data_IF_673126265227
#
_entry.id   IF_673126265227
#
_cell.length_a   1.000
_cell.length_b   1.000
_cell.length_c   1.000
_cell.angle_alpha   90.00
_cell.angle_beta   90.00
_cell.angle_gamma   90.00
#
_symmetry.space_group_name_H-M   'P 1'
#
loop_
_entity.id
_entity.type
_entity.pdbx_description
1 polymer ?
#
# COMPACT_ATOMS: atom_id res chain seq x y z
N UNK A 1 -23.27 -1.11 17.53
CA UNK A 1 -21.99 -1.89 17.73
C UNK A 1 -22.50 -3.33 17.82
N UNK A 2 -21.90 -3.99 16.36
CA UNK A 2 -22.10 -5.15 16.06
C UNK A 2 -20.77 -5.46 16.08
N UNK A 3 -20.35 -6.30 16.82
CA UNK A 3 -18.70 -7.46 17.10
C UNK A 3 -18.67 -8.96 16.25
N UNK A 4 -17.72 -8.65 15.07
CA UNK A 4 -17.88 -9.53 13.66
C UNK A 4 -16.93 -10.56 15.13
N UNK A 5 -17.36 -11.77 15.97
CA UNK A 5 -16.17 -12.46 15.69
C UNK A 5 -16.17 -13.64 14.24
N UNK A 6 -15.09 -13.59 13.99
CA UNK A 6 -14.64 -14.28 12.82
C UNK A 6 -14.18 -15.56 13.50
N UNK A 7 -14.44 -16.47 13.63
CA UNK A 7 -13.78 -17.82 14.07
C UNK A 7 -12.07 -17.70 13.06
N UNK A 8 -11.48 -17.75 13.28
CA UNK A 8 -9.94 -18.29 13.14
C UNK A 8 -10.11 -19.73 13.04
N UNK A 9 -10.56 -20.44 12.43
CA UNK A 9 -9.83 -22.11 12.22
C UNK A 9 -9.53 -22.25 10.61
N UNK A 10 -8.19 -21.96 10.33
CA UNK A 10 -7.07 -22.40 9.02
C UNK A 10 -5.73 -22.85 10.24
N UNK A 11 -6.24 -24.09 9.44
CA UNK A 11 -4.92 -24.90 10.26
C UNK A 11 -3.59 -24.89 9.14
N UNK A 12 -2.57 -24.38 9.13
CA UNK A 12 -1.38 -24.25 8.52
C UNK A 12 -0.63 -25.71 8.31
N UNK A 13 -1.21 -26.08 6.95
CA UNK A 13 -0.34 -26.85 6.83
C UNK A 13 0.95 -26.32 5.62
N UNK A 14 2.39 -26.44 5.77
CA UNK A 14 3.52 -25.80 5.12
C UNK A 14 3.57 -26.95 3.75
N UNK A 15 3.66 -25.68 2.87
CA UNK A 15 3.86 -26.13 1.15
C UNK A 15 5.22 -25.83 0.95
N UNK A 16 5.85 -27.12 0.76
CA UNK A 16 7.49 -27.92 0.50
C UNK A 16 7.46 -27.07 -0.89
N UNK A 17 8.30 -25.99 -1.16
CA UNK A 17 8.83 -25.58 -2.40
C UNK A 17 9.45 -25.94 -2.83
N UNK A 18 9.85 -26.82 -3.95
CA UNK A 18 10.81 -27.42 -4.57
C UNK A 18 11.52 -26.06 -5.44
N UNK A 19 12.62 -26.27 -5.51
CA UNK A 19 13.77 -24.99 -6.26
C UNK A 19 13.65 -24.90 -7.97
N UNK A 20 13.15 -24.02 -8.38
CA UNK A 20 13.78 -23.47 -9.27
C UNK A 20 15.67 -22.33 -9.81
N UNK A 21 16.10 -22.54 -10.69
CA UNK A 21 16.84 -21.80 -10.99
C UNK A 21 17.31 -20.26 -10.76
N UNK A 22 17.79 -19.43 -10.29
CA UNK A 22 17.96 -18.39 -10.21
C UNK A 22 18.69 -17.54 -11.57
N UNK A 23 17.79 -16.74 -12.02
CA UNK A 23 18.25 -15.91 -13.14
C UNK A 23 18.48 -14.62 -12.04
N UNK A 24 19.56 -14.12 -12.74
CA UNK A 24 19.52 -12.11 -11.94
C UNK A 24 19.13 -11.59 -12.61
N UNK A 25 18.24 -10.62 -11.78
CA UNK A 25 16.96 -9.92 -12.74
C UNK A 25 17.07 -8.41 -11.52
N UNK A 26 17.56 -7.50 -11.95
CA UNK A 26 17.72 -6.68 -11.18
C UNK A 26 16.03 -5.40 -11.03
N UNK A 27 15.96 -5.04 -9.79
CA UNK A 27 14.32 -4.69 -9.72
C UNK A 27 14.17 -3.96 -10.82
N UNK A 28 12.70 -4.47 -11.64
CA UNK A 28 11.95 -3.41 -12.41
C UNK A 28 11.87 -2.26 -12.06
N UNK A 29 12.10 -1.82 -11.17
CA UNK A 29 12.08 -0.10 -10.84
C UNK A 29 13.10 0.86 -10.70
N UNK A 30 14.27 0.06 -10.76
CA UNK A 30 15.70 0.35 -10.58
C UNK A 30 15.66 0.76 -12.33
N UNK A 31 15.36 -0.32 -13.37
CA UNK A 31 15.51 0.12 -15.20
C UNK A 31 14.66 1.04 -15.61
N UNK A 32 14.15 2.01 -14.91
CA UNK A 32 13.27 3.11 -15.68
C UNK A 32 13.63 4.26 -15.01
N UNK A 33 14.37 4.68 -13.99
CA UNK A 33 15.54 5.42 -13.76
C UNK A 33 16.52 5.62 -14.26
N UNK A 34 16.95 4.98 -14.99
CA UNK A 34 18.42 5.33 -15.82
C UNK A 34 18.69 5.75 -17.76
N UNK A 35 17.03 6.13 -18.33
CA UNK A 35 17.28 6.59 -19.61
C UNK A 35 17.02 8.11 -19.73
N UNK A 36 17.39 8.72 -18.26
CA UNK A 36 17.18 10.47 -18.73
C UNK A 36 18.06 11.16 -18.75
N UNK A 37 19.22 10.62 -18.18
CA UNK A 37 20.57 11.12 -18.15
C UNK A 37 21.62 11.25 -19.04
N UNK A 38 21.06 11.75 -20.23
CA UNK A 38 22.31 11.93 -21.51
C UNK A 38 21.60 13.31 -21.98
N UNK A 39 21.62 14.19 -21.25
CA UNK A 39 21.69 15.54 -22.09
C UNK A 39 22.18 17.03 -21.63
N UNK A 40 23.45 17.34 -21.23
CA UNK A 40 23.31 18.86 -21.22
C UNK A 40 24.79 19.30 -20.81
N UNK A 41 25.35 19.63 -21.66
CA UNK A 41 27.11 20.36 -21.69
C UNK A 41 27.64 20.90 -20.47
N UNK A 42 28.60 20.89 -20.49
CA UNK A 42 29.73 21.97 -20.10
C UNK A 42 29.63 23.17 -20.21
N UNK A 43 30.10 24.08 -19.12
CA UNK A 43 30.36 25.91 -19.16
C UNK A 43 30.14 25.94 -17.45
N UNK A 44 31.35 26.56 -17.15
CA UNK A 44 31.98 27.77 -16.14
C UNK A 44 32.26 27.15 -15.24
N UNK A 45 33.38 27.22 -15.19
CA UNK A 45 34.38 27.27 -13.63
C UNK A 45 34.57 28.82 -13.28
N UNK A 46 33.86 29.15 -11.73
CA UNK A 46 34.38 30.29 -11.17
C UNK A 46 34.50 30.27 -9.92
N UNK A 47 35.27 30.69 -8.85
CA UNK A 47 35.66 30.70 -7.67
C UNK A 47 34.59 31.34 -6.85
N UNK A 48 34.52 30.78 -5.56
CA UNK A 48 35.03 31.17 -4.22
C UNK A 48 35.02 30.33 -2.83
N UNK A 49 35.87 30.59 -2.70
CA UNK A 49 36.89 30.23 -1.38
C UNK A 49 36.00 31.68 -0.35
N UNK A 50 35.27 30.96 0.78
CA UNK A 50 35.93 31.71 2.08
C UNK A 50 34.27 31.43 2.63
N UNK A 51 34.01 30.37 3.89
CA UNK A 51 33.10 30.09 4.54
C UNK A 51 33.07 28.63 5.27
N UNK A 52 34.46 28.20 5.27
CA UNK A 52 34.17 26.77 6.39
C UNK A 52 34.29 27.11 7.79
N UNK A 53 33.29 27.57 8.62
CA UNK A 53 33.20 26.59 9.91
C UNK A 53 31.75 27.06 10.57
N UNK A 54 30.78 26.10 9.65
CA UNK A 54 29.67 25.57 10.89
C UNK A 54 28.51 24.63 9.96
N UNK A 55 28.96 23.37 10.19
CA UNK A 55 28.28 22.64 9.88
C UNK A 55 28.61 21.14 10.44
N UNK A 56 29.46 20.77 11.74
CA UNK A 56 30.23 19.36 12.22
C UNK A 56 28.74 19.21 12.71
N UNK A 57 27.99 19.74 13.89
CA UNK A 57 27.25 19.32 14.34
C UNK A 57 26.06 18.85 13.80
N UNK A 58 25.61 19.02 12.82
CA UNK A 58 23.99 18.64 12.44
C UNK A 58 24.30 16.93 11.72
N UNK A 59 25.78 16.54 11.54
CA UNK A 59 25.54 14.98 11.04
C UNK A 59 25.25 13.45 11.60
N UNK A 60 25.08 14.02 12.62
CA UNK A 60 24.76 12.69 13.81
C UNK A 60 23.11 12.29 14.07
N UNK A 61 22.69 13.06 13.72
CA UNK A 61 20.84 12.75 14.24
C UNK A 61 20.73 11.16 12.68
N UNK A 62 20.21 10.18 12.89
CA UNK A 62 19.65 9.64 11.72
C UNK A 62 18.35 9.94 11.20
N UNK A 63 18.29 10.16 9.86
CA UNK A 63 17.36 10.77 8.92
C UNK A 63 15.78 9.53 9.37
N UNK A 64 14.82 10.29 8.47
CA UNK A 64 13.48 9.76 8.36
C UNK A 64 13.64 8.15 7.41
N UNK A 65 14.47 8.60 6.25
CA UNK A 65 14.77 7.57 5.63
C UNK A 65 15.76 6.82 5.92
N UNK A 66 16.56 6.65 6.97
CA UNK A 66 17.61 6.16 7.52
C UNK A 66 16.79 5.02 8.31
N UNK A 67 15.95 5.07 8.88
CA UNK A 67 14.95 4.71 9.97
C UNK A 67 14.34 4.27 8.93
N UNK A 68 13.15 4.21 8.03
CA UNK A 68 12.71 3.29 7.27
C UNK A 68 13.33 2.09 6.41
N UNK A 69 14.26 2.45 6.08
CA UNK A 69 15.16 1.50 5.82
C UNK A 69 15.84 0.95 6.97
N UNK A 70 16.46 1.12 7.68
CA UNK A 70 16.81 0.19 8.80
C UNK A 70 15.40 -1.05 9.21
N UNK A 71 14.27 -0.29 9.04
CA UNK A 71 13.18 -1.09 9.41
C UNK A 71 12.75 -2.31 8.40
N UNK A 72 12.84 -2.00 7.36
CA UNK A 72 12.93 -2.55 5.93
C UNK A 72 13.82 -3.35 6.19
N UNK A 73 15.17 -3.32 6.56
CA UNK A 73 16.10 -4.70 6.32
C UNK A 73 16.73 -4.70 5.50
N UNK A 74 16.74 -2.57 4.92
CA UNK A 74 17.53 -2.45 3.64
C UNK A 74 19.27 -1.85 4.55
N UNK A 75 19.82 -1.49 3.48
CA UNK A 75 21.27 -1.02 3.85
C UNK A 75 20.91 0.38 4.57
N UNK A 76 21.46 0.59 5.15
CA UNK A 76 21.62 2.27 5.65
C UNK A 76 22.74 3.00 6.23
N UNK A 77 23.37 4.07 6.22
CA UNK A 77 24.38 4.76 6.65
C UNK A 77 24.04 5.43 7.69
N UNK A 78 25.95 6.16 8.05
CA UNK A 78 26.09 7.00 9.43
C UNK A 78 25.07 6.07 10.92
N UNK A 79 24.48 6.73 11.74
CA UNK A 79 24.44 5.84 13.07
C UNK A 79 24.17 5.09 13.03
N UNK A 80 22.88 4.65 12.80
CA UNK A 80 22.13 3.20 12.55
C UNK A 80 22.53 2.27 11.46
N UNK A 81 24.03 2.24 11.00
CA UNK A 81 24.86 1.71 10.43
C UNK A 81 25.38 0.61 11.71
N UNK A 82 25.56 0.33 13.56
CA UNK A 82 25.93 -0.49 13.76
C UNK A 82 25.03 -1.87 13.98
N UNK A 83 23.73 -1.05 14.10
CA UNK A 83 22.75 -2.12 13.95
C UNK A 83 22.38 -3.35 12.98
N UNK A 84 23.08 -3.18 11.63
CA UNK A 84 23.17 -3.47 10.56
C UNK A 84 24.51 -4.52 10.31
N UNK A 85 25.37 -4.52 11.78
CA UNK A 85 26.54 -5.53 11.86
C UNK A 85 25.69 -6.93 12.90
N UNK A 86 24.50 -6.46 13.68
CA UNK A 86 23.58 -7.22 14.48
C UNK A 86 23.63 -9.05 13.52
N UNK A 87 23.74 -10.11 13.84
CA UNK A 87 23.45 -11.12 12.70
C UNK A 87 22.04 -11.39 13.17
N UNK A 88 21.11 -10.52 14.12
CA UNK A 88 19.64 -10.84 14.24
C UNK A 88 19.35 -9.76 13.22
N UNK A 89 19.58 -8.82 12.68
CA UNK A 89 18.94 -7.66 12.01
C UNK A 89 19.36 -8.31 10.49
N UNK A 90 20.68 -9.15 10.14
CA UNK A 90 20.70 -9.50 9.57
C UNK A 90 20.30 -10.35 8.65
N UNK A 91 19.67 -11.45 10.15
CA UNK A 91 18.05 -12.53 9.98
C UNK A 91 16.77 -12.10 9.70
N UNK A 92 16.84 -10.58 9.78
CA UNK A 92 15.60 -9.64 9.31
C UNK A 92 15.39 -9.63 8.36
N UNK A 93 16.41 -8.88 7.75
CA UNK A 93 16.65 -8.73 6.37
C UNK A 93 16.44 -9.47 4.93
N UNK A 94 17.24 -10.70 5.73
CA UNK A 94 17.23 -11.60 4.93
C UNK A 94 15.40 -12.25 4.20
N UNK A 95 15.10 -12.45 5.75
CA UNK A 95 13.82 -12.53 5.61
C UNK A 95 12.97 -12.20 4.98
N UNK A 96 12.67 -9.98 5.13
CA UNK A 96 12.52 -9.15 4.64
C UNK A 96 12.44 -9.49 2.83
N UNK A 97 13.84 -9.69 2.48
CA UNK A 97 14.31 -9.80 1.00
C UNK A 97 13.28 -10.79 0.71
N UNK A 98 13.75 -11.74 0.58
CA UNK A 98 13.03 -12.98 0.35
C UNK A 98 11.20 -12.92 0.40
N UNK A 99 10.69 -12.38 1.23
CA UNK A 99 9.16 -11.71 1.18
C UNK A 99 9.05 -10.41 0.13
N UNK A 100 10.21 -9.93 0.49
CA UNK A 100 9.70 -9.22 -0.95
C UNK A 100 9.81 -9.06 -2.39
N UNK A 101 11.01 -10.16 -2.78
CA UNK A 101 10.91 -10.33 -3.73
C UNK A 101 9.90 -11.58 -4.29
N UNK A 102 9.21 -12.50 -3.53
CA UNK A 102 8.38 -13.24 -3.67
C UNK A 102 6.63 -12.48 -4.04
N UNK A 103 6.63 -10.91 -3.26
CA UNK A 103 5.68 -10.07 -3.74
C UNK A 103 5.65 -9.49 -4.86
N UNK A 104 6.97 -9.02 -4.92
CA UNK A 104 7.56 -8.35 -6.62
C UNK A 104 7.09 -8.61 -7.51
N UNK A 105 7.84 -10.28 -7.55
CA UNK A 105 7.52 -11.08 -8.64
C UNK A 105 5.92 -11.73 -9.27
N UNK A 106 5.33 -12.05 -7.91
CA UNK A 106 3.77 -12.75 -8.23
C UNK A 106 2.83 -11.62 -8.04
N UNK A 107 3.05 -10.26 -7.75
CA UNK A 107 2.02 -9.07 -7.63
C UNK A 107 2.30 -8.02 -7.53
N UNK A 108 3.49 -7.38 -7.92
CA UNK A 108 3.82 -5.69 -7.92
C UNK A 108 4.43 -5.92 -9.46
N UNK A 109 5.11 -6.90 -9.74
CA UNK A 109 5.16 -6.79 -11.19
C UNK A 109 4.06 -7.03 -12.40
N UNK A 110 3.13 -8.25 -12.10
CA UNK A 110 2.08 -8.40 -12.75
C UNK A 110 1.10 -6.94 -12.73
N UNK A 111 0.68 -6.44 -11.57
CA UNK A 111 -0.37 -5.55 -11.17
C UNK A 111 0.43 -4.08 -12.60
N UNK A 112 1.69 -3.94 -12.49
CA UNK A 112 2.13 -2.71 -13.28
C UNK A 112 1.78 -3.24 -14.35
N UNK A 113 2.23 -4.13 -14.97
CA UNK A 113 2.29 -4.86 -15.99
C UNK A 113 0.86 -4.59 -16.92
N UNK A 114 -0.06 -5.16 -16.18
CA UNK A 114 -1.69 -4.97 -16.29
C UNK A 114 -2.13 -3.84 -16.15
N UNK A 115 -1.82 -2.81 -15.61
CA UNK A 115 -2.22 -1.35 -15.53
C UNK A 115 -1.67 -0.75 -17.04
N UNK A 116 -0.63 -1.05 -16.96
CA UNK A 116 0.16 -0.17 -18.09
C UNK A 116 -0.35 -0.76 -19.69
N UNK A 117 -1.04 -1.87 -19.40
CA UNK A 117 -1.74 -2.40 -20.66
C UNK A 117 -3.49 -2.12 -20.95
N UNK A 118 -3.60 -2.06 -19.82
CA UNK A 118 -5.63 -1.78 -19.86
C UNK A 118 -5.65 -0.79 -19.17
N UNK A 119 -4.99 0.22 -18.10
CA UNK A 119 -5.69 1.52 -18.02
C UNK A 119 -4.39 2.49 -17.43
N UNK A 120 -3.63 2.65 -18.97
CA UNK A 120 -2.44 3.18 -18.87
C UNK A 120 -2.19 4.98 -18.37
N UNK A 121 -3.50 5.28 -18.79
CA UNK A 121 -3.40 6.79 -18.35
C UNK A 121 -4.25 6.92 -17.20
N UNK A 122 -4.60 5.83 -16.32
CA UNK A 122 -4.43 6.14 -15.05
C UNK A 122 -3.86 5.82 -13.94
N UNK A 123 -2.78 4.78 -14.58
CA UNK A 123 -1.39 4.07 -14.44
C UNK A 123 -0.70 5.79 -14.36
N UNK A 124 -0.31 6.56 -15.14
CA UNK A 124 0.20 8.03 -15.22
C UNK A 124 -0.63 8.99 -14.20
N UNK A 125 -1.81 8.47 -13.67
CA UNK A 125 -2.31 9.54 -13.07
C UNK A 125 -1.45 10.79 -12.35
N UNK A 126 -1.10 11.78 -12.36
CA UNK A 126 -0.58 12.61 -11.47
C UNK A 126 -1.32 13.52 -10.08
N UNK A 127 -2.82 13.11 -10.36
CA UNK A 127 -3.46 13.58 -9.57
C UNK A 127 -3.66 12.81 -8.12
N UNK A 128 -4.80 12.61 -7.03
CA UNK A 128 -5.52 12.66 -6.13
C UNK A 128 -5.67 10.53 -6.07
N UNK A 129 -5.09 9.83 -5.46
CA UNK A 129 -5.40 8.79 -5.29
C UNK A 129 -5.92 8.51 -3.62
N UNK A 130 -7.34 7.71 -3.95
CA UNK A 130 -8.21 7.61 -3.16
C UNK A 130 -8.07 5.55 -2.57
N UNK A 131 -7.90 5.69 -1.36
CA UNK A 131 -7.70 4.34 -0.96
C UNK A 131 -8.63 4.33 0.43
N UNK A 132 -10.26 4.57 0.19
CA UNK A 132 -10.98 4.27 1.93
C UNK A 132 -10.76 2.39 2.06
N UNK A 133 -10.60 2.35 3.40
CA UNK A 133 -10.41 0.90 3.85
C UNK A 133 -9.28 0.48 3.95
N UNK A 134 -8.49 0.94 3.60
CA UNK A 134 -7.22 0.77 3.09
C UNK A 134 -6.29 -0.18 4.47
N UNK A 135 -6.65 0.59 5.13
CA UNK A 135 -5.42 0.40 6.59
C UNK A 135 -4.45 0.87 6.25
N UNK A 136 -2.78 0.54 6.35
CA UNK A 136 -2.01 0.32 6.04
C UNK A 136 -0.77 0.28 4.55
N UNK A 137 -2.10 -0.39 3.72
CA UNK A 137 -2.02 -0.57 2.23
C UNK A 137 -1.99 0.06 1.56
N UNK A 138 -0.41 0.70 1.43
CA UNK A 138 0.03 2.04 0.76
C UNK A 138 0.64 0.91 -0.08
N UNK A 139 1.26 -0.75 -0.05
CA UNK A 139 2.16 -1.09 -1.44
C UNK A 139 1.23 -1.24 -2.41
N UNK A 140 0.14 -1.64 -2.28
CA UNK A 140 -1.17 -1.30 -3.39
C UNK A 140 -2.00 -0.03 -4.16
N UNK A 141 -1.65 0.50 -3.04
CA UNK A 141 -1.76 2.09 -3.96
C UNK A 141 -0.87 2.57 -4.02
N UNK A 142 0.66 2.57 -4.39
CA UNK A 142 1.29 2.46 -5.14
C UNK A 142 1.50 1.55 -6.36
N UNK A 143 1.46 0.36 -6.56
CA UNK A 143 0.93 -0.93 -7.73
C UNK A 143 0.27 -0.53 -8.40
N UNK A 144 -0.76 0.61 -8.02
CA UNK A 144 -1.60 0.69 -8.80
C UNK A 144 -1.95 2.09 -9.60
N UNK A 145 -1.44 2.70 -9.02
CA UNK A 145 -0.80 4.43 -9.27
C UNK A 145 0.03 5.15 -8.73
N UNK A 146 1.42 4.72 -9.47
CA UNK A 146 2.31 4.98 -8.49
C UNK A 146 3.16 6.42 -8.58
N UNK A 147 2.36 6.86 -9.73
CA UNK A 147 2.51 8.68 -10.41
C UNK A 147 1.68 9.36 -9.88
N UNK A 148 0.53 8.70 -8.89
CA UNK A 148 -0.31 9.82 -7.69
C UNK A 148 0.41 10.44 -6.94
N UNK A 149 0.42 12.43 -7.16
CA UNK A 149 0.87 12.89 -6.88
C UNK A 149 0.82 13.03 -4.86
N UNK A 150 -0.88 12.38 -4.33
CA UNK A 150 -1.25 12.79 -3.05
C UNK A 150 -2.14 11.06 -2.97
N UNK A 151 -1.59 10.43 -2.20
CA UNK A 151 -2.25 9.24 -1.57
C UNK A 151 -2.88 9.34 -0.30
N UNK A 152 -4.11 9.23 -0.77
CA UNK A 152 -5.40 9.15 1.02
C UNK A 152 -5.94 7.93 1.50
N UNK A 153 -5.15 7.52 2.63
CA UNK A 153 -5.72 6.10 2.76
C UNK A 153 -6.37 6.74 4.27
N UNK A 154 -7.41 5.53 4.54
CA UNK A 154 -7.98 5.81 5.43
C UNK A 154 -8.43 4.28 5.96
N UNK A 155 -8.47 4.00 7.59
CA UNK A 155 -8.27 2.87 8.49
C UNK A 155 -8.97 2.97 9.94
N UNK A 156 -9.13 2.30 10.09
CA UNK A 156 -9.60 1.93 11.91
C UNK A 156 -8.22 1.77 12.72
N UNK A 157 -6.92 1.53 12.07
CA UNK A 157 -5.64 0.83 12.80
C UNK A 157 -5.23 2.60 13.38
N UNK A 158 -4.79 2.44 14.67
CA UNK A 158 -3.95 3.55 15.01
C UNK A 158 -2.93 3.89 14.22
N UNK A 159 -2.85 5.15 14.07
CA UNK A 159 -1.82 5.93 13.32
C UNK A 159 -0.06 5.56 13.72
N UNK A 160 -0.01 5.13 15.14
CA UNK A 160 1.41 5.21 15.56
C UNK A 160 2.21 6.21 15.36
N UNK A 161 3.79 5.96 15.93
CA UNK A 161 4.58 7.37 15.90
C UNK A 161 5.82 7.07 14.88
N UNK A 162 6.37 8.06 14.60
CA UNK A 162 7.70 7.66 14.12
C UNK A 162 8.83 6.77 15.11
N UNK A 163 9.46 5.81 14.58
CA UNK A 163 10.37 4.92 15.65
C UNK A 163 11.82 5.69 15.78
N UNK A 164 11.61 5.88 17.28
CA UNK A 164 13.21 6.40 17.84
C UNK A 164 13.89 5.23 17.78
N UNK A 165 14.45 4.64 16.46
CA UNK A 165 15.31 3.67 16.74
C UNK A 165 16.75 3.64 17.41
N UNK A 166 16.90 5.35 17.56
CA UNK A 166 18.29 5.32 17.79
C UNK A 166 18.41 5.30 19.49
N UNK A 167 17.56 5.28 20.31
CA UNK A 167 17.03 5.06 21.81
C UNK A 167 16.75 3.63 22.38
N UNK A 168 16.97 2.59 21.12
CA UNK A 168 16.14 1.33 21.42
C UNK A 168 18.27 0.76 21.32
N UNK A 169 17.90 -0.27 22.53
CA UNK A 169 19.02 -1.45 22.48
C UNK A 169 18.96 -2.69 21.16
N UNK A 170 19.78 -3.47 21.23
CA UNK A 170 19.89 -4.26 19.79
C UNK A 170 18.61 -5.25 20.21
N UNK A 171 18.28 -5.63 21.34
CA UNK A 171 17.78 -6.55 21.91
C UNK A 171 16.39 -6.08 21.50
N UNK A 172 15.98 -4.81 21.83
CA UNK A 172 14.69 -4.45 21.76
C UNK A 172 14.24 -3.96 20.62
N UNK A 173 15.45 -3.56 19.44
CA UNK A 173 15.18 -3.48 18.12
C UNK A 173 14.73 -4.90 17.46
N UNK A 174 15.64 -5.79 17.73
CA UNK A 174 15.53 -6.73 17.43
C UNK A 174 14.24 -7.69 17.26
N UNK A 175 13.35 -7.52 18.57
CA UNK A 175 12.16 -8.25 19.18
C UNK A 175 10.93 -7.52 18.74
N UNK A 176 11.18 -5.81 18.12
CA UNK A 176 10.56 -4.93 17.30
C UNK A 176 9.99 -5.19 16.15
N UNK A 177 11.45 -5.51 15.03
CA UNK A 177 11.70 -6.15 14.16
C UNK A 177 11.02 -7.67 13.75
N UNK A 178 10.89 -8.35 14.48
CA UNK A 178 10.00 -9.85 14.83
C UNK A 178 8.67 -9.44 15.09
N UNK A 179 8.22 -8.47 15.57
CA UNK A 179 7.13 -8.49 15.65
C UNK A 179 6.69 -7.44 14.57
N UNK A 180 7.01 -6.82 13.96
CA UNK A 180 6.91 -5.72 12.41
C UNK A 180 6.72 -7.25 11.88
N UNK A 181 7.46 -7.52 11.20
CA UNK A 181 7.28 -9.11 10.44
C UNK A 181 6.10 -10.07 10.23
N UNK A 182 5.45 -9.91 11.87
CA UNK A 182 4.89 -10.73 12.09
C UNK A 182 3.45 -10.33 11.48
N UNK A 183 3.39 -8.87 11.58
CA UNK A 183 2.56 -8.12 11.32
C UNK A 183 2.24 -7.33 10.07
N UNK A 184 3.39 -7.57 9.37
CA UNK A 184 2.86 -7.63 8.16
C UNK A 184 3.00 -8.95 7.47
N UNK A 185 3.24 -10.20 8.05
CA UNK A 185 3.18 -11.41 7.09
C UNK A 185 1.81 -12.07 6.39
N UNK A 186 0.58 -11.64 7.11
CA UNK A 186 -0.79 -11.51 6.79
C UNK A 186 -0.84 -11.22 5.19
N UNK A 187 -0.21 -9.35 5.35
CA UNK A 187 -0.32 -8.60 3.99
C UNK A 187 0.22 -9.25 3.25
N UNK A 188 1.31 -10.19 3.30
CA UNK A 188 2.84 -10.62 2.25
C UNK A 188 2.38 -12.04 1.34
N UNK A 189 1.69 -12.55 2.83
CA UNK A 189 1.07 -13.79 2.21
C UNK A 189 -0.38 -13.82 1.65
N UNK A 190 -1.33 -13.19 2.18
CA UNK A 190 -3.31 -12.86 1.91
C UNK A 190 -2.93 -12.20 0.48
N UNK A 191 -2.45 -11.06 1.03
CA UNK A 191 -2.94 -9.77 -0.05
C UNK A 191 -3.49 -8.91 0.75
N UNK A 192 -3.86 -8.73 2.20
CA UNK A 192 -4.93 -8.27 2.35
C UNK A 192 -4.36 -7.76 3.95
N UNK A 193 -4.42 -7.09 5.10
CA UNK A 193 -4.67 -6.91 6.62
C UNK A 193 -6.14 -7.14 6.77
N UNK A 194 -5.95 -8.06 8.09
CA UNK A 194 -7.50 -8.23 8.81
C UNK A 194 -7.18 -7.36 10.15
N UNK A 195 -8.05 -6.26 10.22
CA UNK A 195 -7.75 -5.19 11.17
C UNK A 195 -7.69 -5.51 13.03
N UNK A 196 -8.74 -6.39 12.83
CA UNK A 196 -8.86 -6.83 14.30
C UNK A 196 -7.35 -7.36 14.91
N UNK A 197 -6.47 -8.38 14.10
CA UNK A 197 -5.50 -8.79 14.29
C UNK A 197 -4.20 -8.11 14.03
N UNK A 198 -4.26 -7.03 13.15
CA UNK A 198 -3.54 -6.20 13.46
C UNK A 198 -3.44 -4.93 14.55
N UNK A 199 -4.59 -4.65 14.87
CA UNK A 199 -5.03 -3.76 16.31
C UNK A 199 -4.00 -4.68 17.36
N UNK A 200 -3.96 -5.95 17.22
CA UNK A 200 -3.87 -6.34 18.88
C UNK A 200 -2.14 -6.47 18.02
N UNK A 201 -1.73 -7.16 17.39
CA UNK A 201 0.07 -7.13 16.69
C UNK A 201 0.51 -6.02 17.25
N UNK A 202 -0.02 -4.62 17.03
CA UNK A 202 0.55 -3.52 16.35
C UNK A 202 0.77 -2.79 18.30
N UNK A 203 -0.14 -3.44 19.17
CA UNK A 203 -0.17 -3.50 20.45
C UNK A 203 1.19 -3.79 20.65
N UNK A 204 1.54 -4.83 20.72
CA UNK A 204 2.37 -5.74 21.44
C UNK A 204 4.14 -5.61 21.54
N UNK A 205 4.13 -4.22 20.21
CA UNK A 205 5.73 -3.83 20.19
C UNK A 205 5.67 -2.09 20.64
N UNK A 206 6.71 -1.71 20.95
CA UNK A 206 7.22 -0.35 20.84
C UNK A 206 7.23 0.03 19.35
N UNK A 207 7.02 -0.48 18.10
CA UNK A 207 6.77 0.06 17.05
C UNK A 207 5.38 -0.07 16.30
N UNK A 208 4.43 0.68 17.15
CA UNK A 208 2.84 0.75 17.52
C UNK A 208 2.62 1.07 15.99
N UNK A 209 1.25 1.10 15.60
CA UNK A 209 0.42 2.17 14.49
C UNK A 209 0.95 1.86 13.14
N UNK A 210 0.32 2.62 12.41
CA UNK A 210 0.88 2.23 10.53
C UNK A 210 1.95 2.86 10.62
N UNK A 211 2.43 3.49 11.28
CA UNK A 211 3.35 4.55 10.44
C UNK A 211 5.11 3.75 10.48
N UNK A 212 5.18 2.89 11.04
CA UNK A 212 6.14 1.76 11.11
C UNK A 212 6.27 0.85 9.76
N UNK A 213 4.47 0.57 9.45
CA UNK A 213 4.34 -0.31 8.47
C UNK A 213 4.70 0.92 7.10
N UNK A 214 3.91 2.03 7.16
CA UNK A 214 4.49 2.83 5.83
C UNK A 214 5.77 3.08 5.36
N UNK A 215 6.27 3.41 6.79
CA UNK A 215 7.60 3.54 6.31
C UNK A 215 8.53 2.31 5.46
N UNK A 216 8.14 0.87 6.03
CA UNK A 216 8.64 -0.43 5.29
C UNK A 216 8.32 -0.22 3.87
N UNK A 217 7.03 0.07 3.67
CA UNK A 217 6.56 -0.20 1.88
C UNK A 217 7.56 0.78 1.14
N UNK A 218 7.44 2.51 1.57
CA UNK A 218 8.26 3.50 1.00
C UNK A 218 9.35 2.82 0.90
N UNK A 219 10.24 2.38 1.96
CA UNK A 219 11.85 2.04 1.69
C UNK A 219 12.00 0.81 0.45
N UNK A 220 10.91 0.25 0.53
CA UNK A 220 10.75 -0.95 -0.10
C UNK A 220 10.14 -1.23 -1.45
N UNK A 221 9.98 -0.12 -1.83
CA UNK A 221 9.33 0.54 -2.91
C UNK A 221 10.22 1.68 -3.37
N UNK A 222 11.36 1.66 -3.21
CA UNK A 222 12.46 2.47 -3.47
C UNK A 222 12.58 3.75 -3.00
N UNK A 223 11.43 4.05 -2.35
CA UNK A 223 10.98 5.67 -2.11
C UNK A 223 12.06 6.05 -1.38
N UNK A 224 11.78 7.67 -0.95
CA UNK A 224 12.97 8.28 0.27
C UNK A 224 12.15 9.29 0.99
N UNK A 225 11.81 8.61 2.01
CA UNK A 225 11.11 9.32 3.21
C UNK A 225 11.75 10.79 3.66
N UNK A 226 11.20 11.67 3.17
CA UNK A 226 11.89 13.40 3.09
C UNK A 226 11.20 13.81 4.40
N UNK A 227 10.14 13.99 4.93
CA UNK A 227 9.20 14.44 6.16
C UNK A 227 8.43 13.74 6.62
N UNK A 228 7.86 14.19 7.60
CA UNK A 228 6.67 13.09 8.27
C UNK A 228 5.83 13.93 9.49
N UNK A 229 4.76 14.62 9.35
CA UNK A 229 3.79 15.47 10.51
C UNK A 229 3.10 14.74 10.70
N UNK A 230 1.98 14.88 11.81
CA UNK A 230 1.06 14.38 12.36
C UNK A 230 -0.12 15.48 11.67
N UNK A 231 -1.27 14.75 11.94
CA UNK A 231 -2.48 15.77 11.32
C UNK A 231 -3.55 15.48 12.11
N UNK A 232 -4.45 16.08 12.42
CA UNK A 232 -5.56 16.02 13.47
C UNK A 232 -6.85 16.80 13.36
N UNK A 233 -6.91 17.27 11.66
CA UNK A 233 -7.87 17.36 10.89
C UNK A 233 -7.57 16.95 9.79
N UNK A 234 -9.02 16.16 9.19
CA UNK A 234 -10.72 16.30 9.11
C UNK A 234 -10.45 15.22 10.67
N UNK A 235 -9.46 14.38 10.58
CA UNK A 235 -9.51 13.12 11.63
C UNK A 235 -7.96 12.90 12.17
N UNK A 236 -7.55 12.22 13.29
CA UNK A 236 -6.46 12.08 13.67
C UNK A 236 -5.43 11.23 12.32
N UNK A 237 -4.39 11.68 12.26
CA UNK A 237 -3.70 10.88 11.19
C UNK A 237 -2.20 11.61 10.98
N UNK A 238 -1.53 10.55 10.15
CA UNK A 238 -0.01 11.33 9.39
C UNK A 238 0.35 12.03 8.15
N UNK A 239 0.86 12.68 7.57
CA UNK A 239 1.04 13.27 6.51
C UNK A 239 2.58 12.72 6.39
N UNK A 240 3.23 11.80 5.57
CA UNK A 240 4.66 11.52 5.24
C UNK A 240 4.59 12.04 3.46
N UNK A 241 5.89 13.01 3.37
CA UNK A 241 6.36 13.43 2.06
C UNK A 241 7.31 12.55 1.83
N UNK A 242 7.82 11.94 0.64
CA UNK A 242 7.99 11.33 -0.11
C UNK A 242 8.55 11.13 -1.41
N UNK A 243 9.68 10.86 -1.68
CA UNK A 243 10.60 10.66 -3.18
C UNK A 243 10.45 9.70 -3.83
N UNK A 244 10.59 9.39 -5.13
CA UNK A 244 10.62 8.62 -6.17
C UNK A 244 11.08 9.08 -7.63
N UNK A 245 12.18 8.60 -8.12
CA UNK A 245 12.70 9.14 -9.76
C UNK A 245 12.36 10.42 -9.36
N UNK A 246 13.32 11.31 -8.14
CA UNK A 246 13.27 12.88 -8.81
C UNK A 246 11.65 13.31 -8.36
N UNK A 247 10.39 12.80 -8.40
CA UNK A 247 9.14 13.63 -7.94
C UNK A 247 9.11 13.33 -6.66
N UNK A 248 8.45 14.27 -5.99
CA UNK A 248 8.04 14.41 -4.52
C UNK A 248 6.52 14.48 -4.26
N UNK A 249 6.14 13.31 -3.73
CA UNK A 249 4.50 12.91 -3.24
C UNK A 249 4.34 12.77 -1.85
N UNK A 250 3.00 12.96 -1.87
CA UNK A 250 2.13 13.08 0.14
C UNK A 250 1.72 11.28 -0.29
N UNK A 251 1.89 10.93 1.10
CA UNK A 251 0.95 10.12 1.55
C UNK A 251 0.43 10.28 3.09
N UNK A 252 -1.09 10.30 2.91
CA UNK A 252 -1.88 10.67 4.65
C UNK A 252 -2.41 9.36 4.72
N UNK A 253 -1.68 9.17 5.72
CA UNK A 253 -3.03 7.81 6.74
C UNK A 253 -3.88 8.76 6.76
N UNK A 254 -5.13 8.08 7.50
CA UNK A 254 -6.36 8.57 8.52
C UNK A 254 -6.55 7.80 9.56
N UNK A 255 -6.66 7.71 10.60
CA UNK A 255 -7.59 6.98 11.31
C UNK A 255 -9.09 7.57 11.64
N UNK A 256 -10.00 6.85 11.13
CA UNK A 256 -11.43 7.40 10.53
C UNK A 256 -12.37 6.15 10.47
N UNK A 257 -13.39 6.40 11.32
CA UNK A 257 -14.46 5.57 10.62
C UNK A 257 -15.51 6.43 9.93
N UNK A 258 -15.88 5.73 8.36
CA UNK A 258 -15.92 5.93 7.81
C UNK A 258 -17.72 5.75 7.65
N UNK A 259 -18.72 5.07 8.48
CA UNK A 259 -19.48 4.71 8.94
C UNK A 259 -20.32 6.11 8.72
N UNK A 260 -21.97 6.28 8.30
CA UNK A 260 -22.87 7.29 8.21
C UNK A 260 -22.10 8.55 6.85
N UNK A 261 -22.80 9.37 7.08
CA UNK A 261 -23.02 10.02 5.93
C UNK A 261 -22.57 11.50 5.92
N UNK A 262 -21.63 11.98 4.81
CA UNK A 262 -21.41 13.49 5.58
C UNK A 262 -20.21 13.78 6.47
N UNK A 263 -19.30 12.71 6.51
CA UNK A 263 -18.10 13.31 8.07
C UNK A 263 -17.11 14.33 7.04
N UNK A 264 -16.67 14.86 8.28
CA UNK A 264 -15.57 16.00 7.82
C UNK A 264 -14.79 15.30 7.42
N UNK A 265 -13.85 14.29 7.43
CA UNK A 265 -13.25 13.84 6.13
C UNK A 265 -13.61 13.75 4.69
N UNK A 266 -14.72 13.32 4.86
CA UNK A 266 -15.05 12.62 3.24
C UNK A 266 -14.93 14.37 2.14
N UNK A 267 -15.50 15.49 3.47
CA UNK A 267 -15.84 16.99 2.41
C UNK A 267 -14.26 17.45 2.24
N UNK A 268 -13.11 17.17 3.32
CA UNK A 268 -11.97 17.22 3.46
C UNK A 268 -11.15 16.92 2.08
N UNK A 269 -11.84 15.21 1.69
CA UNK A 269 -10.79 14.39 0.56
C UNK A 269 -11.77 15.19 -1.02
N UNK A 270 -13.14 15.62 -0.75
CA UNK A 270 -14.05 16.67 -2.18
C UNK A 270 -12.93 17.76 -2.44
N UNK A 271 -12.54 18.38 -1.23
CA UNK A 271 -11.80 19.51 -1.33
C UNK A 271 -10.35 19.40 -2.22
N UNK A 272 -9.91 18.30 -2.79
CA UNK A 272 -9.05 18.18 -3.17
C UNK A 272 -8.70 17.63 -4.62
N UNK A 273 -10.68 17.84 -5.21
CA UNK A 273 -11.27 17.50 -6.56
C UNK A 273 -11.27 15.81 -6.80
N UNK A 274 -11.13 16.08 -8.49
CA UNK A 274 -11.32 14.29 -8.40
C UNK A 274 -10.25 13.55 -8.66
N UNK A 275 -10.34 12.47 -8.68
CA UNK A 275 -8.89 11.14 -8.53
C UNK A 275 -9.38 9.80 -9.49
N UNK A 276 -8.30 9.42 -8.76
CA UNK A 276 -8.56 7.67 -9.29
C UNK A 276 -8.49 6.86 -7.71
N UNK A 277 -9.49 5.81 -7.50
CA UNK A 277 -9.74 4.96 -6.66
C UNK A 277 -9.09 3.52 -6.28
N UNK A 278 -9.17 3.34 -5.67
CA UNK A 278 -8.30 1.25 -5.07
C UNK A 278 -9.29 1.26 -3.90
N UNK A 279 -10.02 0.05 -3.83
CA UNK A 279 -10.89 -0.88 -2.93
C UNK A 279 -10.57 -2.35 -3.28
N UNK A 280 -10.20 -2.69 -2.33
CA UNK A 280 -9.76 -3.93 -1.93
C UNK A 280 -9.90 -4.44 -0.75
N UNK A 281 -10.44 -5.47 -0.72
CA UNK A 281 -10.90 -6.62 0.36
C UNK A 281 -11.95 -5.67 1.30
N UNK A 282 -13.06 -4.76 1.01
CA UNK A 282 -13.39 -4.08 1.55
C UNK A 282 -14.99 -4.70 2.39
N UNK A 283 -14.31 -5.96 2.98
CA UNK A 283 -15.71 -6.28 3.57
C UNK A 283 -17.11 -5.98 3.35
N UNK A 284 -17.98 -5.82 1.82
CA UNK A 284 -18.84 -5.49 1.63
C UNK A 284 -19.66 -4.24 2.39
N UNK A 285 -19.12 -3.77 2.97
CA UNK A 285 -19.39 -2.41 3.73
C UNK A 285 -20.31 -1.45 3.03
N UNK A 286 -19.46 -0.88 1.67
CA UNK A 286 -20.49 -0.51 0.98
C UNK A 286 -21.94 -1.08 -0.17
N UNK A 287 -22.11 -2.08 0.56
CA UNK A 287 -23.31 -2.81 -0.12
C UNK A 287 -24.68 -2.61 0.54
N UNK A 288 -24.51 -2.24 1.72
CA UNK A 288 -24.98 -1.27 2.95
C UNK A 288 -25.11 0.28 2.70
N UNK A 289 -26.33 0.86 3.47
CA UNK A 289 -26.59 1.97 3.49
C UNK A 289 -25.99 3.30 4.71
N UNK A 290 -25.21 2.34 5.61
CA UNK A 290 -24.15 2.26 6.40
C UNK A 290 -23.09 3.16 5.91
N UNK A 291 -22.77 2.93 4.83
CA UNK A 291 -21.68 3.23 3.85
C UNK A 291 -21.74 3.99 2.77
N UNK A 292 -23.16 4.87 2.96
CA UNK A 292 -23.63 4.81 1.36
C UNK A 292 -22.85 6.34 0.92
N UNK A 293 -22.34 6.69 2.18
CA UNK A 293 -21.73 8.31 1.94
C UNK A 293 -20.43 8.10 1.62
N UNK A 294 -19.67 7.64 1.64
CA UNK A 294 -18.08 7.05 1.08
C UNK A 294 -18.45 6.38 -0.15
N UNK A 295 -19.53 5.55 -0.78
CA UNK A 295 -19.66 4.96 -1.84
C UNK A 295 -19.63 6.17 -2.53
N UNK A 296 -21.24 7.36 -2.06
CA UNK A 296 -21.46 7.81 -3.18
C UNK A 296 -20.41 8.87 -3.44
N UNK A 297 -19.26 9.35 -2.48
CA UNK A 297 -18.03 10.10 -2.46
C UNK A 297 -17.14 9.78 -3.39
N UNK A 298 -16.70 7.99 -3.55
CA UNK A 298 -16.34 7.31 -4.70
C UNK A 298 -16.88 7.64 -6.07
N UNK A 299 -17.99 7.47 -6.24
CA UNK A 299 -18.83 7.04 -7.26
C UNK A 299 -18.83 8.89 -7.76
N UNK A 300 -18.49 9.85 -6.86
CA UNK A 300 -19.02 11.61 -7.29
C UNK A 300 -17.28 11.85 -7.99
N UNK A 301 -16.21 11.67 -7.23
CA UNK A 301 -15.03 12.21 -7.36
C UNK A 301 -14.06 11.12 -7.81
N UNK A 302 -14.05 9.99 -8.00
CA UNK A 302 -13.23 9.02 -9.04
C UNK A 302 -13.47 9.18 -10.46
N UNK A 303 -12.34 9.58 -11.42
CA UNK A 303 -12.41 9.06 -12.59
C UNK A 303 -11.76 8.09 -13.03
N UNK A 304 -11.40 6.95 -12.33
CA UNK A 304 -11.53 5.89 -12.45
C UNK A 304 -11.36 4.89 -10.87
N UNK A 305 -12.05 3.29 -10.95
CA UNK A 305 -11.98 3.02 -9.71
C UNK A 305 -11.20 1.57 -10.10
N UNK A 306 -10.65 1.01 -9.43
CA UNK A 306 -10.08 -0.74 -9.83
C UNK A 306 -10.79 -1.22 -8.01
N UNK A 307 -11.19 -2.08 -8.17
CA UNK A 307 -12.02 -2.80 -7.06
C UNK A 307 -11.87 -4.39 -7.39
N UNK A 308 -12.25 -4.70 -6.12
CA UNK A 308 -13.04 -6.11 -6.48
C UNK A 308 -14.36 -6.13 -5.82
N UNK A 309 -14.89 -7.37 -5.87
CA UNK A 309 -16.15 -7.82 -5.80
C UNK A 309 -17.24 -7.59 -4.02
N UNK A 310 -16.08 -7.44 -3.21
CA UNK A 310 -16.51 -6.71 -1.91
C UNK A 310 -16.40 -4.94 -1.99
N UNK A 311 -16.01 -4.10 -3.22
CA UNK A 311 -16.00 -2.83 -3.58
C UNK A 311 -17.71 -2.25 -3.58
N UNK A 312 -17.71 -1.32 -4.42
CA UNK A 312 -19.09 -0.96 -4.75
C UNK A 312 -19.99 -2.06 -5.24
N UNK A 313 -21.22 -2.40 -4.82
CA UNK A 313 -21.92 -2.95 -6.03
C UNK A 313 -22.28 -2.64 -7.12
N UNK A 314 -22.73 -3.60 -8.29
CA UNK A 314 -23.08 -3.15 -9.49
C UNK A 314 -23.99 -2.38 -9.43
N UNK A 315 -24.93 -2.40 -8.58
CA UNK A 315 -26.48 -1.67 -8.88
C UNK A 315 -26.32 -0.46 -8.61
N UNK A 316 -25.09 0.08 -8.03
CA UNK A 316 -24.69 1.66 -7.65
C UNK A 316 -23.59 2.54 -8.71
N UNK A 317 -23.50 1.42 -9.70
CA UNK A 317 -22.72 2.15 -10.79
C UNK A 317 -24.13 2.75 -11.97
N UNK A 318 -23.92 4.16 -12.22
CA UNK A 318 -24.97 4.21 -13.32
C UNK A 318 -24.26 4.61 -14.24
N UNK A 319 -25.02 4.76 -15.66
CA UNK A 319 -24.66 4.93 -17.20
C UNK A 319 -23.61 5.79 -17.01
N UNK A 320 -23.15 6.81 -16.57
CA UNK A 320 -21.60 7.36 -16.38
C UNK A 320 -20.84 6.46 -16.28
N UNK A 321 -20.75 5.27 -16.33
CA UNK A 321 -19.52 4.53 -15.99
C UNK A 321 -19.60 3.29 -16.96
N UNK A 322 -18.45 2.89 -17.56
CA UNK A 322 -18.07 1.73 -18.16
C UNK A 322 -17.39 1.08 -17.02
N UNK A 323 -17.56 -0.44 -17.23
CA UNK A 323 -17.35 -1.05 -16.54
C UNK A 323 -16.39 -2.42 -17.35
N UNK A 324 -15.14 -2.78 -16.76
CA UNK A 324 -14.10 -4.20 -17.54
C UNK A 324 -14.35 -5.17 -16.35
N UNK A 325 -14.45 -6.34 -16.49
CA UNK A 325 -14.16 -7.37 -15.73
C UNK A 325 -13.12 -8.34 -16.21
N UNK A 326 -12.48 -8.45 -15.50
CA UNK A 326 -11.13 -9.44 -15.14
C UNK A 326 -11.13 -10.61 -14.09
N UNK A 327 -10.29 -11.66 -13.99
CA UNK A 327 -10.29 -12.72 -13.34
C UNK A 327 -11.12 -13.83 -13.34
N UNK A 328 -12.02 -14.45 -12.00
CA UNK A 328 -13.31 -15.15 -12.06
C UNK A 328 -14.11 -14.92 -10.79
N UNK A 329 -15.28 -15.07 -10.91
CA UNK A 329 -15.96 -15.02 -10.08
C UNK A 329 -16.38 -16.34 -9.12
N UNK A 330 -16.21 -15.84 -7.81
CA UNK A 330 -16.27 -17.33 -7.35
C UNK A 330 -17.09 -17.14 -6.13
N UNK A 331 -18.43 -18.18 -6.02
CA UNK A 331 -19.00 -17.32 -5.03
C UNK A 331 -18.84 -17.67 -3.57
N UNK A 332 -19.16 -16.43 -2.39
CA UNK A 332 -18.35 -16.70 -1.30
C UNK A 332 -19.04 -17.93 -0.26
N UNK A 333 -18.40 -18.56 0.56
CA UNK A 333 -19.21 -19.39 1.86
C UNK A 333 -19.96 -18.75 2.40
N UNK A 334 -20.04 -19.04 3.50
CA UNK A 334 -21.18 -18.65 4.62
C UNK A 334 -21.04 -17.34 4.93
N UNK A 335 -19.45 -16.57 5.34
CA UNK A 335 -19.28 -15.47 6.04
C UNK A 335 -20.16 -14.73 4.77
N UNK A 336 -19.53 -13.98 3.44
CA UNK A 336 -19.91 -13.42 2.50
C UNK A 336 -21.00 -13.79 1.59
N UNK A 337 -21.66 -14.83 1.44
CA UNK A 337 -22.31 -15.54 0.35
C UNK A 337 -23.81 -14.70 -0.18
N UNK A 338 -23.88 -13.94 1.47
CA UNK A 338 -25.29 -12.90 1.35
C UNK A 338 -25.01 -11.34 0.50
N UNK A 339 -23.94 -11.51 -0.12
CA UNK A 339 -23.36 -9.93 -0.88
C UNK A 339 -22.48 -10.67 -1.81
N UNK A 340 -23.08 -12.02 -2.21
CA UNK A 340 -23.01 -12.23 -3.90
C UNK A 340 -24.09 -11.77 -4.78
N UNK A 341 -23.66 -11.33 -5.73
CA UNK A 341 -24.07 -10.21 -6.83
C UNK A 341 -24.59 -11.35 -8.12
N UNK A 342 -25.93 -11.27 -8.19
CA UNK A 342 -26.43 -12.39 -9.15
C UNK A 342 -26.03 -11.69 -10.61
N UNK A 343 -25.94 -10.72 -10.53
CA UNK A 343 -25.35 -10.02 -11.85
C UNK A 343 -23.96 -9.87 -12.67
N UNK A 344 -23.23 -10.17 -11.46
CA UNK A 344 -22.14 -10.52 -11.40
C UNK A 344 -21.78 -11.94 -11.28
N UNK A 345 -22.01 -12.68 -11.26
CA UNK A 345 -22.26 -14.36 -11.77
C UNK A 345 -22.31 -14.49 -12.76
N UNK A 346 -23.90 -13.72 -13.65
CA UNK A 346 -24.24 -14.18 -14.86
C UNK A 346 -23.11 -13.26 -15.75
N UNK A 347 -22.14 -11.66 -15.56
CA UNK A 347 -21.63 -11.51 -16.57
C UNK A 347 -19.90 -12.24 -16.46
N UNK A 348 -20.06 -13.20 -15.34
CA UNK A 348 -18.87 -14.31 -15.39
C UNK A 348 -19.07 -15.97 -15.97
N UNK A 349 -20.27 -15.83 -16.03
CA UNK A 349 -20.67 -16.72 -16.57
C UNK A 349 -21.19 -16.97 -18.70
N UNK A 350 -20.69 -15.84 -18.92
CA UNK A 350 -20.80 -15.87 -20.28
C UNK A 350 -20.11 -16.27 -20.99
N UNK A 351 -20.00 -16.37 -22.56
CA UNK A 351 -19.44 -17.11 -23.16
C UNK A 351 -18.72 -15.75 -24.81
N UNK A 352 -17.46 -15.75 -24.57
CA UNK A 352 -16.17 -16.22 -23.72
C UNK A 352 -16.69 -15.29 -22.29
N UNK A 353 -15.69 -16.28 -21.46
CA UNK A 353 -15.78 -14.97 -20.63
C UNK A 353 -14.93 -13.98 -19.93
N UNK A 354 -14.95 -13.43 -18.99
CA UNK A 354 -13.73 -12.25 -18.46
C UNK A 354 -12.52 -12.47 -18.57
N UNK A 355 -11.61 -12.10 -19.32
CA UNK A 355 -9.84 -12.33 -19.49
C UNK A 355 -9.61 -12.92 -17.96
N UNK A 356 -8.68 -13.60 -17.59
CA UNK A 356 -7.91 -13.77 -16.50
C UNK A 356 -7.20 -12.83 -16.22
N UNK A 357 -6.41 -13.09 -14.38
CA UNK A 357 -5.95 -11.51 -14.08
C UNK A 357 -4.73 -11.79 -13.69
N UNK A 358 -3.84 -12.28 -13.89
CA UNK A 358 -2.31 -13.17 -13.79
C UNK A 358 -1.67 -12.64 -12.45
N UNK A 359 -2.51 -12.16 -11.45
CA UNK A 359 -2.25 -11.90 -10.02
C UNK A 359 -3.45 -12.03 -9.31
N UNK A 360 -3.69 -12.03 -7.79
CA UNK A 360 -3.91 -12.02 -7.18
C UNK A 360 -4.92 -10.74 -6.59
N UNK A 361 -6.35 -10.64 -5.93
CA UNK A 361 -6.88 -9.43 -6.06
C UNK A 361 -7.91 -10.08 -5.18
N UNK A 362 -8.55 -8.90 -4.27
CA UNK A 362 -9.34 -9.10 -3.21
C UNK A 362 -9.03 -9.89 -2.00
N UNK A 363 -10.29 -10.87 -1.71
CA UNK A 363 -9.81 -11.99 -1.02
C UNK A 363 -8.96 -13.25 -1.28
N UNK A 364 -9.22 -12.79 -2.66
CA UNK A 364 -8.18 -14.41 -2.56
C UNK A 364 -6.69 -13.94 -2.73
N UNK A 365 -6.00 -15.28 -2.58
CA UNK A 365 -4.80 -15.37 -2.15
C UNK A 365 -3.93 -15.86 -3.50
N UNK A 366 -4.86 -16.35 -4.15
CA UNK A 366 -4.22 -17.50 -5.34
C UNK A 366 -5.01 -16.18 -7.10
N UNK A 367 -3.72 -16.39 -8.00
CA UNK A 367 -4.46 -15.49 -8.96
C UNK A 367 -5.74 -15.88 -9.96
N UNK A 368 -5.26 -17.18 -9.60
CA UNK A 368 -6.52 -17.77 -10.52
C UNK A 368 -8.15 -17.79 -10.44
N UNK A 369 -8.18 -17.06 -9.06
CA UNK A 369 -9.43 -16.80 -8.22
C UNK A 369 -9.23 -15.15 -7.81
N UNK A 370 -8.68 -14.45 -8.48
CA UNK A 370 -8.68 -12.91 -8.28
C UNK A 370 -9.78 -12.57 -9.09
N UNK A 371 -10.57 -11.56 -8.97
CA UNK A 371 -11.30 -10.92 -9.30
C UNK A 371 -11.22 -9.22 -9.17
N UNK A 372 -10.96 -8.46 -10.50
CA UNK A 372 -11.03 -7.23 -10.50
C UNK A 372 -11.90 -6.60 -11.27
N UNK A 373 -12.67 -5.54 -10.88
CA UNK A 373 -13.86 -4.50 -11.64
C UNK A 373 -13.35 -3.44 -11.88
N UNK A 374 -12.60 -2.73 -13.49
CA UNK A 374 -12.07 -1.46 -13.61
C UNK A 374 -13.20 -0.60 -13.92
N UNK A 375 -13.77 0.67 -13.23
CA UNK A 375 -14.61 1.30 -13.39
C UNK A 375 -14.07 2.70 -14.22
N UNK A 376 -14.29 3.10 -15.48
CA UNK A 376 -14.29 4.37 -15.88
C UNK A 376 -15.65 5.28 -16.05
N UNK A 377 -15.21 6.38 -15.57
CA UNK A 377 -16.14 7.58 -15.80
C UNK A 377 -15.84 7.74 -17.33
N UNK A 378 -17.24 7.83 -17.69
CA UNK A 378 -17.47 8.56 -19.47
C UNK A 378 -16.94 10.35 -19.74
#
# INVERSE_FOLDING_TARGET
>A
MIAFEAESRFTSRPVVATGYGLAQSGSFWQKHAVNLAKSVGKGVLALALAGANTSICAQNAPTLDDTARLLAGLPVNGPLSTFTQDQRWQGHAAAMDKAWKTKEHFQLEPIANWMGSHAGEYYRSTGTMYYMFSGPDFLYAYAFFPDASTYILAGLEPVGQVPDVSRMDADTLNANLGALRDTMSTLLITHYFVTEEMKTELGRSSLTGTVPILYVFLARLGCTVVDTAYVHSPAEGVRITFSHGGRSQTLYYFKTDLSGGGNSFLKWCAARGPGVSLIKAASYLMHGEGFSGVRDFLLGHSTCIVQDDSGIPLRAFGKNWDLEFYGRFIPHGETFGKYDQQALAEIYHRNPPPPELGFAFGYWWQAERGLLILARRK
#
